data_IF_420234280276
#
_entry.id   IF_420234280276
#
_cell.length_a   1.000
_cell.length_b   1.000
_cell.length_c   1.000
_cell.angle_alpha   90.00
_cell.angle_beta   90.00
_cell.angle_gamma   90.00
#
_symmetry.space_group_name_H-M   'P 1'
#
loop_
_entity.id
_entity.type
_entity.pdbx_description
1 polymer ?
2 polymer ?
3 non-polymer ?
4 non-polymer ?
5 non-polymer ?
6 non-polymer ?
7 water ?
#
# COMPACT_ATOMS: atom_id res chain seq x y z
N UNK A 33 7.55 18.39 -14.07
CA UNK A 33 6.96 17.05 -13.91
C UNK A 33 6.30 16.89 -12.53
N UNK A 34 4.99 17.17 -12.49
CA UNK A 34 4.19 17.12 -11.27
C UNK A 34 3.49 15.76 -11.13
N UNK A 35 2.87 15.54 -9.95
CA UNK A 35 2.10 14.37 -9.55
C UNK A 35 1.05 13.96 -10.62
N UNK A 36 0.51 14.97 -11.35
CA UNK A 36 -0.49 14.81 -12.41
C UNK A 36 0.05 14.06 -13.63
N UNK A 37 1.40 14.14 -13.87
CA UNK A 37 2.05 13.46 -15.00
C UNK A 37 1.97 11.92 -14.93
N UNK A 38 1.65 11.34 -13.73
CA UNK A 38 1.46 9.90 -13.52
C UNK A 38 0.22 9.41 -14.29
N UNK A 39 -0.76 10.31 -14.50
CA UNK A 39 -1.97 10.03 -15.28
C UNK A 39 -1.72 10.20 -16.81
N UNK A 40 -0.56 10.78 -17.20
CA UNK A 40 -0.15 11.06 -18.58
C UNK A 40 1.08 10.20 -18.94
N UNK A 41 0.87 8.99 -19.50
CA UNK A 41 2.01 8.09 -19.81
C UNK A 41 3.07 8.63 -20.78
N UNK A 42 2.69 9.47 -21.78
CA UNK A 42 3.65 10.03 -22.74
C UNK A 42 4.63 11.01 -22.07
N UNK A 43 4.10 11.92 -21.20
CA UNK A 43 4.87 12.92 -20.47
C UNK A 43 5.72 12.30 -19.35
N UNK A 44 5.16 11.32 -18.61
CA UNK A 44 5.80 10.58 -17.51
C UNK A 44 7.04 9.85 -18.04
N UNK A 45 6.90 9.16 -19.20
CA UNK A 45 7.99 8.43 -19.85
C UNK A 45 9.18 9.37 -20.15
N UNK A 46 8.88 10.60 -20.63
CA UNK A 46 9.85 11.64 -20.96
C UNK A 46 10.56 12.12 -19.69
N UNK A 47 9.78 12.40 -18.62
CA UNK A 47 10.26 12.83 -17.30
C UNK A 47 11.18 11.79 -16.67
N UNK A 48 10.86 10.49 -16.88
CA UNK A 48 11.62 9.34 -16.41
C UNK A 48 12.99 9.28 -17.10
N UNK A 49 13.03 9.61 -18.42
CA UNK A 49 14.26 9.63 -19.23
C UNK A 49 15.23 10.71 -18.73
N UNK A 50 14.69 11.82 -18.19
CA UNK A 50 15.45 12.95 -17.65
C UNK A 50 15.71 12.85 -16.10
N UNK A 51 15.22 11.77 -15.48
CA UNK A 51 15.38 11.49 -14.06
C UNK A 51 14.56 12.39 -13.15
N UNK A 52 13.51 13.02 -13.70
CA UNK A 52 12.62 13.93 -12.97
C UNK A 52 11.44 13.22 -12.29
N UNK A 53 11.12 11.99 -12.75
CA UNK A 53 10.05 11.12 -12.26
C UNK A 53 10.55 9.68 -12.20
N UNK A 54 10.01 8.80 -11.29
CA UNK A 54 10.45 7.39 -11.26
C UNK A 54 10.13 6.65 -12.55
N UNK A 55 10.79 5.50 -12.80
CA UNK A 55 10.54 4.68 -14.00
C UNK A 55 9.07 4.34 -14.15
N UNK A 56 8.65 4.12 -15.40
CA UNK A 56 7.28 3.78 -15.72
C UNK A 56 6.89 2.38 -15.20
N UNK A 57 5.67 2.29 -14.70
CA UNK A 57 4.96 1.07 -14.32
C UNK A 57 3.53 1.35 -14.82
N UNK A 58 2.63 0.37 -14.74
CA UNK A 58 1.24 0.61 -15.15
C UNK A 58 0.37 1.08 -13.97
N UNK A 59 -0.27 2.24 -14.13
CA UNK A 59 -1.17 2.78 -13.12
C UNK A 59 -2.53 2.09 -13.16
N UNK A 60 -2.85 1.33 -12.11
CA UNK A 60 -4.12 0.60 -11.97
C UNK A 60 -4.88 1.17 -10.77
N UNK A 61 -6.20 1.24 -10.91
CA UNK A 61 -7.12 1.83 -9.93
C UNK A 61 -7.60 0.81 -8.91
N UNK A 62 -7.41 -0.49 -9.22
CA UNK A 62 -7.71 -1.62 -8.35
C UNK A 62 -6.87 -2.83 -8.72
N UNK A 63 -6.81 -3.82 -7.80
CA UNK A 63 -6.08 -5.06 -7.96
C UNK A 63 -6.49 -5.87 -9.17
N UNK A 64 -5.50 -6.39 -9.90
CA UNK A 64 -5.66 -7.24 -11.08
C UNK A 64 -5.28 -8.68 -10.67
N UNK A 65 -6.20 -9.66 -10.83
CA UNK A 65 -5.91 -11.07 -10.54
C UNK A 65 -5.40 -11.80 -11.80
N UNK A 66 -4.23 -12.46 -11.72
CA UNK A 66 -3.70 -13.21 -12.87
C UNK A 66 -4.53 -14.48 -13.09
N UNK A 67 -4.94 -15.10 -11.98
CA UNK A 67 -5.77 -16.31 -11.90
C UNK A 67 -6.93 -15.93 -10.97
N UNK A 68 -8.15 -15.77 -11.54
CA UNK A 68 -9.35 -15.38 -10.79
C UNK A 68 -9.77 -16.43 -9.77
N UNK A 69 -10.42 -15.98 -8.66
CA UNK A 69 -10.86 -16.86 -7.57
C UNK A 69 -12.38 -16.75 -7.32
N UNK A 81 -22.79 -7.32 2.82
CA UNK A 81 -24.06 -6.90 3.45
C UNK A 81 -24.05 -5.41 3.88
N UNK A 82 -25.25 -4.84 4.05
CA UNK A 82 -25.46 -3.45 4.49
C UNK A 82 -25.15 -3.29 5.99
N UNK A 83 -24.86 -2.03 6.40
CA UNK A 83 -24.60 -1.66 7.79
C UNK A 83 -25.96 -1.37 8.47
N UNK A 84 -25.93 -0.82 9.68
CA UNK A 84 -27.15 -0.57 10.46
C UNK A 84 -27.21 0.85 11.00
N UNK A 85 -26.52 1.78 10.30
CA UNK A 85 -26.48 3.22 10.60
C UNK A 85 -27.82 3.84 10.24
N UNK A 86 -28.28 4.79 11.06
CA UNK A 86 -29.53 5.49 10.76
C UNK A 86 -29.19 6.54 9.68
N UNK A 87 -29.97 6.62 8.57
CA UNK A 87 -29.66 7.62 7.53
C UNK A 87 -29.74 9.04 8.06
N UNK A 88 -28.72 9.86 7.76
CA UNK A 88 -28.69 11.27 8.17
C UNK A 88 -29.79 11.97 7.39
N UNK A 89 -30.44 12.97 8.02
CA UNK A 89 -31.47 13.79 7.35
C UNK A 89 -30.69 14.84 6.53
N UNK A 90 -31.40 15.57 5.61
CA UNK A 90 -30.80 16.65 4.81
C UNK A 90 -30.18 17.72 5.72
N UNK A 91 -30.88 18.03 6.83
CA UNK A 91 -30.46 18.98 7.85
C UNK A 91 -29.20 18.51 8.58
N UNK A 92 -29.09 17.20 8.90
CA UNK A 92 -27.90 16.66 9.60
C UNK A 92 -26.67 16.71 8.73
N UNK A 93 -26.85 16.42 7.41
CA UNK A 93 -25.81 16.48 6.38
C UNK A 93 -25.30 17.93 6.29
N UNK A 94 -26.23 18.91 6.19
CA UNK A 94 -25.92 20.34 6.12
C UNK A 94 -25.14 20.83 7.36
N UNK A 95 -25.50 20.34 8.56
CA UNK A 95 -24.89 20.66 9.85
C UNK A 95 -23.50 20.06 10.08
N UNK A 96 -23.01 19.25 9.13
CA UNK A 96 -21.69 18.64 9.18
C UNK A 96 -21.56 17.23 9.74
N UNK A 97 -22.70 16.56 10.05
CA UNK A 97 -22.74 15.19 10.57
C UNK A 97 -22.14 14.17 9.58
N UNK A 98 -21.29 13.27 10.10
CA UNK A 98 -20.60 12.24 9.32
C UNK A 98 -21.53 11.05 9.13
N UNK A 99 -21.57 10.53 7.90
CA UNK A 99 -22.37 9.35 7.61
C UNK A 99 -21.45 8.13 7.67
N UNK A 100 -21.83 7.06 8.38
CA UNK A 100 -21.04 5.83 8.56
C UNK A 100 -19.64 6.14 9.11
N UNK A 101 -19.62 6.91 10.19
CA UNK A 101 -18.40 7.33 10.87
C UNK A 101 -17.96 6.33 11.93
N UNK A 102 -17.49 6.82 13.08
CA UNK A 102 -16.95 6.01 14.18
C UNK A 102 -17.85 4.85 14.65
N UNK A 103 -19.20 5.00 14.59
CA UNK A 103 -20.11 3.95 15.06
C UNK A 103 -20.66 3.05 13.94
N UNK A 104 -20.10 3.11 12.71
CA UNK A 104 -20.54 2.24 11.62
C UNK A 104 -20.10 0.80 11.90
N UNK A 105 -21.05 -0.16 11.84
CA UNK A 105 -20.75 -1.58 12.06
C UNK A 105 -19.76 -2.13 11.00
N UNK A 106 -19.91 -1.71 9.73
CA UNK A 106 -19.01 -2.11 8.62
C UNK A 106 -17.59 -1.61 8.85
N UNK A 107 -17.44 -0.31 9.17
CA UNK A 107 -16.16 0.34 9.42
C UNK A 107 -15.40 -0.32 10.57
N UNK A 108 -16.11 -0.63 11.68
CA UNK A 108 -15.52 -1.27 12.87
C UNK A 108 -14.87 -2.61 12.51
N UNK A 109 -15.52 -3.36 11.61
CA UNK A 109 -15.04 -4.65 11.13
C UNK A 109 -14.13 -4.53 9.93
N UNK A 110 -13.69 -3.30 9.57
CA UNK A 110 -12.85 -3.05 8.40
C UNK A 110 -13.48 -3.60 7.11
N UNK A 111 -14.77 -3.31 6.93
CA UNK A 111 -15.60 -3.66 5.75
C UNK A 111 -16.07 -2.32 5.17
N UNK A 112 -15.93 -2.13 3.85
CA UNK A 112 -16.46 -0.91 3.24
C UNK A 112 -17.95 -1.08 2.90
N UNK A 113 -18.68 0.02 2.82
CA UNK A 113 -20.08 0.00 2.44
C UNK A 113 -20.21 -0.06 0.91
N UNK A 114 -21.38 -0.49 0.43
CA UNK A 114 -21.63 -0.53 -1.02
C UNK A 114 -22.56 0.61 -1.37
N UNK A 115 -22.93 0.69 -2.67
CA UNK A 115 -23.86 1.72 -3.15
C UNK A 115 -25.26 1.55 -2.48
N UNK A 116 -25.53 0.39 -1.91
CA UNK A 116 -26.80 0.12 -1.24
C UNK A 116 -26.83 0.60 0.21
N UNK A 117 -25.76 1.25 0.68
CA UNK A 117 -25.68 1.76 2.05
C UNK A 117 -26.89 2.61 2.38
N UNK A 118 -27.48 2.48 3.60
CA UNK A 118 -28.62 3.36 3.95
C UNK A 118 -28.34 4.86 3.82
N UNK A 119 -27.06 5.27 4.00
CA UNK A 119 -26.61 6.67 3.85
C UNK A 119 -26.29 7.04 2.40
N UNK A 120 -26.36 6.06 1.51
CA UNK A 120 -26.14 6.27 0.09
C UNK A 120 -24.86 7.01 -0.22
N UNK A 121 -25.03 8.15 -0.92
CA UNK A 121 -23.97 9.03 -1.41
C UNK A 121 -23.13 9.65 -0.31
N UNK A 122 -23.76 9.92 0.84
CA UNK A 122 -23.15 10.55 2.02
C UNK A 122 -22.16 9.63 2.76
N UNK A 123 -22.24 8.29 2.55
CA UNK A 123 -21.35 7.34 3.21
C UNK A 123 -19.88 7.68 3.15
N UNK A 124 -19.28 7.93 4.33
CA UNK A 124 -17.85 8.23 4.46
C UNK A 124 -16.97 6.95 4.53
N UNK A 125 -17.64 5.76 4.39
CA UNK A 125 -17.01 4.46 4.50
C UNK A 125 -16.89 3.69 3.15
N UNK A 126 -16.48 4.39 2.08
CA UNK A 126 -16.25 3.81 0.75
C UNK A 126 -14.96 4.43 0.17
N UNK A 127 -13.96 4.74 1.04
CA UNK A 127 -12.68 5.39 0.67
C UNK A 127 -11.85 4.64 -0.38
N UNK A 128 -11.77 3.31 -0.27
CA UNK A 128 -10.99 2.50 -1.23
C UNK A 128 -11.64 2.57 -2.62
N UNK A 129 -12.96 2.45 -2.68
CA UNK A 129 -13.78 2.45 -3.89
C UNK A 129 -13.80 3.80 -4.59
N UNK A 130 -14.02 4.88 -3.79
CA UNK A 130 -14.08 6.28 -4.25
C UNK A 130 -12.69 6.93 -4.41
N UNK A 131 -11.59 6.17 -4.19
CA UNK A 131 -10.19 6.62 -4.32
C UNK A 131 -9.92 7.91 -3.48
N UNK A 132 -10.49 7.96 -2.26
CA UNK A 132 -10.38 9.08 -1.34
C UNK A 132 -9.03 9.10 -0.64
N UNK A 133 -7.98 8.98 -1.47
CA UNK A 133 -6.55 8.96 -1.16
C UNK A 133 -6.12 10.31 -0.50
N UNK A 134 -5.11 10.26 0.39
CA UNK A 134 -4.57 11.49 1.00
C UNK A 134 -3.70 12.23 -0.03
N UNK A 135 -3.47 13.55 0.17
CA UNK A 135 -2.65 14.37 -0.75
C UNK A 135 -1.18 14.01 -0.55
N UNK A 136 -0.55 13.34 -1.54
CA UNK A 136 0.81 12.83 -1.39
C UNK A 136 1.73 13.20 -2.54
N UNK A 137 3.04 13.12 -2.30
CA UNK A 137 4.04 13.46 -3.29
C UNK A 137 5.10 12.40 -3.40
N UNK A 138 5.55 12.12 -4.62
CA UNK A 138 6.65 11.21 -4.88
C UNK A 138 7.94 12.06 -4.86
N UNK A 139 8.89 11.67 -3.99
CA UNK A 139 10.18 12.33 -3.77
C UNK A 139 11.35 11.36 -3.99
N UNK A 140 12.52 11.91 -4.28
CA UNK A 140 13.74 11.12 -4.41
C UNK A 140 14.47 11.19 -3.07
N UNK A 141 14.75 10.02 -2.46
CA UNK A 141 15.45 9.98 -1.18
C UNK A 141 16.95 9.91 -1.48
N UNK A 142 17.77 10.08 -0.43
CA UNK A 142 19.21 10.02 -0.52
C UNK A 142 19.73 8.63 -0.87
N UNK A 143 19.24 7.58 -0.21
CA UNK A 143 19.76 6.23 -0.49
C UNK A 143 18.69 5.08 -0.48
N UNK A 144 17.40 5.40 -0.45
CA UNK A 144 16.35 4.35 -0.46
C UNK A 144 15.66 4.23 -1.82
N UNK A 145 16.04 5.09 -2.77
CA UNK A 145 15.40 5.19 -4.07
C UNK A 145 14.29 6.23 -3.96
N UNK A 146 13.16 6.03 -4.64
CA UNK A 146 12.04 6.98 -4.53
C UNK A 146 11.27 6.72 -3.23
N UNK A 147 10.50 7.71 -2.81
CA UNK A 147 9.68 7.65 -1.61
C UNK A 147 8.40 8.45 -1.74
N UNK A 148 7.63 8.46 -0.69
CA UNK A 148 6.36 9.17 -0.62
C UNK A 148 6.36 10.13 0.56
N UNK A 149 5.73 11.29 0.40
CA UNK A 149 5.59 12.25 1.50
C UNK A 149 4.23 12.92 1.52
N UNK A 150 3.80 13.34 2.71
CA UNK A 150 2.54 14.04 2.90
C UNK A 150 2.63 15.45 2.22
N UNK A 151 1.67 15.77 1.36
CA UNK A 151 1.66 17.06 0.64
C UNK A 151 0.81 18.09 1.41
N UNK A 152 0.30 17.68 2.59
CA UNK A 152 -0.50 18.47 3.53
C UNK A 152 -0.46 17.73 4.86
N UNK A 153 -0.82 18.39 5.97
CA UNK A 153 -0.88 17.79 7.31
C UNK A 153 -1.96 16.70 7.30
N UNK A 154 -1.60 15.49 7.79
CA UNK A 154 -2.53 14.36 7.84
C UNK A 154 -2.82 13.96 9.30
N UNK A 155 -4.08 14.06 9.78
CA UNK A 155 -4.39 13.60 11.14
C UNK A 155 -4.14 12.09 11.33
N UNK A 156 -4.27 11.60 12.54
CA UNK A 156 -4.06 10.20 12.82
C UNK A 156 -5.17 9.32 12.22
N UNK A 157 -4.85 8.04 11.91
CA UNK A 157 -5.75 7.07 11.27
C UNK A 157 -6.43 7.64 10.00
N UNK A 158 -5.61 8.26 9.13
CA UNK A 158 -6.05 8.80 7.85
C UNK A 158 -5.66 7.80 6.75
N UNK A 159 -6.62 7.45 5.88
CA UNK A 159 -6.37 6.60 4.74
C UNK A 159 -5.35 7.33 3.83
N UNK A 160 -4.29 6.65 3.44
CA UNK A 160 -3.24 7.25 2.62
C UNK A 160 -3.49 6.84 1.18
N UNK A 161 -3.29 5.57 0.91
CA UNK A 161 -3.44 4.94 -0.40
C UNK A 161 -3.67 3.46 -0.19
N UNK A 162 -4.22 2.81 -1.22
CA UNK A 162 -4.36 1.37 -1.25
C UNK A 162 -3.11 0.85 -1.90
N UNK A 163 -2.60 -0.30 -1.39
CA UNK A 163 -1.46 -0.98 -1.99
C UNK A 163 -2.05 -1.86 -3.09
N UNK A 164 -2.11 -1.33 -4.33
CA UNK A 164 -2.66 -2.03 -5.51
C UNK A 164 -1.55 -2.78 -6.17
N UNK A 165 -1.90 -3.80 -6.96
CA UNK A 165 -0.94 -4.58 -7.74
C UNK A 165 -1.57 -5.80 -8.36
N UNK A 166 -0.73 -6.71 -8.82
CA UNK A 166 -1.14 -7.96 -9.43
C UNK A 166 -1.18 -8.98 -8.34
N UNK A 167 -2.33 -9.62 -8.17
CA UNK A 167 -2.51 -10.61 -7.14
C UNK A 167 -2.06 -11.94 -7.77
N UNK A 168 -1.15 -12.63 -7.06
CA UNK A 168 -0.49 -13.86 -7.46
C UNK A 168 -0.82 -14.99 -6.51
N UNK A 169 -0.78 -16.25 -7.04
CA UNK A 169 -0.90 -17.48 -6.25
C UNK A 169 0.55 -17.92 -5.98
N UNK A 170 0.79 -19.06 -5.24
CA UNK A 170 2.16 -19.51 -4.92
C UNK A 170 2.98 -19.85 -6.14
N UNK A 171 2.34 -20.41 -7.19
CA UNK A 171 3.09 -20.76 -8.41
C UNK A 171 3.56 -19.49 -9.17
N UNK A 172 2.70 -18.43 -9.24
CA UNK A 172 3.04 -17.17 -9.90
C UNK A 172 4.08 -16.40 -9.12
N UNK A 173 4.00 -16.45 -7.79
CA UNK A 173 4.95 -15.80 -6.89
C UNK A 173 6.36 -16.37 -7.10
N UNK A 174 6.50 -17.69 -7.10
CA UNK A 174 7.77 -18.40 -7.38
C UNK A 174 8.33 -18.07 -8.78
N UNK A 175 7.47 -17.96 -9.81
CA UNK A 175 7.88 -17.57 -11.16
C UNK A 175 8.51 -16.16 -11.13
N UNK A 176 7.86 -15.21 -10.42
CA UNK A 176 8.32 -13.82 -10.28
C UNK A 176 9.56 -13.71 -9.41
N UNK A 177 9.68 -14.52 -8.35
CA UNK A 177 10.89 -14.55 -7.53
C UNK A 177 12.11 -14.84 -8.43
N UNK A 178 11.99 -15.83 -9.31
CA UNK A 178 13.07 -16.18 -10.24
C UNK A 178 13.31 -15.03 -11.25
N UNK A 179 12.22 -14.43 -11.80
CA UNK A 179 12.29 -13.30 -12.75
C UNK A 179 13.08 -12.09 -12.20
N UNK A 180 12.67 -11.65 -11.00
CA UNK A 180 13.25 -10.50 -10.29
C UNK A 180 14.69 -10.75 -9.87
N UNK A 181 15.01 -11.96 -9.43
CA UNK A 181 16.39 -12.38 -9.12
C UNK A 181 17.23 -12.41 -10.41
N UNK A 182 16.73 -13.04 -11.50
CA UNK A 182 17.44 -13.07 -12.80
C UNK A 182 17.67 -11.65 -13.36
N UNK A 183 16.70 -10.72 -13.17
CA UNK A 183 16.82 -9.32 -13.61
C UNK A 183 17.75 -8.51 -12.73
N UNK A 184 18.13 -9.03 -11.55
CA UNK A 184 18.99 -8.31 -10.61
C UNK A 184 18.28 -7.04 -10.11
N UNK A 185 16.96 -7.18 -9.78
CA UNK A 185 16.15 -6.07 -9.26
C UNK A 185 16.65 -5.65 -7.88
N UNK A 186 16.71 -4.35 -7.63
CA UNK A 186 17.16 -3.87 -6.33
C UNK A 186 15.95 -3.82 -5.38
N UNK A 187 14.84 -3.19 -5.82
CA UNK A 187 13.60 -3.01 -5.09
C UNK A 187 12.62 -4.16 -5.28
N UNK A 188 11.96 -4.52 -4.18
CA UNK A 188 10.96 -5.58 -4.08
C UNK A 188 9.62 -5.02 -3.67
N UNK A 189 8.54 -5.51 -4.33
CA UNK A 189 7.18 -4.98 -4.20
C UNK A 189 6.11 -6.04 -3.86
N UNK A 190 6.51 -7.08 -3.14
CA UNK A 190 5.56 -8.12 -2.73
C UNK A 190 4.95 -7.82 -1.37
N UNK A 191 3.61 -7.78 -1.35
CA UNK A 191 2.83 -7.55 -0.12
C UNK A 191 1.90 -8.74 0.09
N UNK A 192 2.09 -9.46 1.22
CA UNK A 192 1.19 -10.57 1.55
C UNK A 192 -0.23 -10.02 1.72
N UNK A 193 -1.24 -10.68 1.11
CA UNK A 193 -2.65 -10.29 1.23
C UNK A 193 -3.33 -11.34 2.16
N UNK A 194 -3.39 -12.60 1.68
CA UNK A 194 -3.87 -13.76 2.41
C UNK A 194 -2.92 -14.93 2.10
N UNK A 195 -2.86 -15.95 2.97
CA UNK A 195 -1.91 -17.09 2.85
C UNK A 195 -1.51 -17.53 1.39
N UNK A 196 -2.47 -17.54 0.41
CA UNK A 196 -2.26 -17.95 -0.99
C UNK A 196 -2.38 -16.77 -2.01
N UNK A 197 -2.34 -15.53 -1.50
CA UNK A 197 -2.43 -14.32 -2.30
C UNK A 197 -1.32 -13.31 -1.94
N UNK A 198 -0.48 -12.98 -2.94
CA UNK A 198 0.59 -11.98 -2.85
C UNK A 198 0.25 -10.85 -3.82
N UNK A 199 0.24 -9.59 -3.33
CA UNK A 199 0.05 -8.42 -4.18
C UNK A 199 1.45 -7.98 -4.65
N UNK A 200 1.65 -8.01 -5.96
CA UNK A 200 2.90 -7.64 -6.61
C UNK A 200 2.72 -6.31 -7.34
N UNK A 201 3.40 -5.26 -6.88
CA UNK A 201 3.29 -3.95 -7.52
C UNK A 201 4.54 -3.59 -8.31
N UNK A 202 5.35 -4.58 -8.70
CA UNK A 202 6.55 -4.35 -9.48
C UNK A 202 6.21 -3.75 -10.85
N UNK A 203 5.25 -4.33 -11.55
CA UNK A 203 4.92 -3.93 -12.92
C UNK A 203 3.66 -3.06 -13.02
N UNK A 204 2.69 -3.29 -12.14
CA UNK A 204 1.42 -2.58 -12.08
C UNK A 204 1.09 -2.24 -10.65
N UNK A 205 0.69 -1.02 -10.41
CA UNK A 205 0.29 -0.61 -9.07
C UNK A 205 -0.05 0.86 -9.07
N UNK A 206 0.10 1.49 -7.91
CA UNK A 206 -0.14 2.92 -7.83
C UNK A 206 1.04 3.59 -7.07
N UNK A 207 0.88 4.79 -6.53
CA UNK A 207 2.04 5.42 -5.89
C UNK A 207 2.32 4.91 -4.47
N UNK A 208 1.51 3.98 -3.97
CA UNK A 208 1.74 3.33 -2.67
C UNK A 208 2.98 2.42 -2.74
N UNK A 209 3.42 2.09 -3.98
CA UNK A 209 4.56 1.24 -4.25
C UNK A 209 5.86 1.99 -3.91
N UNK A 210 5.75 3.30 -3.60
CA UNK A 210 6.85 4.17 -3.26
C UNK A 210 7.03 4.34 -1.75
N UNK A 211 6.12 3.76 -0.92
CA UNK A 211 6.24 3.86 0.53
C UNK A 211 7.41 3.04 1.06
N UNK A 212 8.41 3.75 1.66
CA UNK A 212 9.61 3.13 2.21
C UNK A 212 9.45 2.59 3.60
N UNK A 213 10.39 1.74 4.02
CA UNK A 213 10.36 1.10 5.33
C UNK A 213 10.90 2.00 6.42
N UNK A 214 10.35 1.88 7.61
CA UNK A 214 10.89 2.52 8.82
C UNK A 214 10.68 1.63 10.01
N UNK A 215 11.72 1.56 10.84
CA UNK A 215 11.68 0.78 12.08
C UNK A 215 10.83 1.56 13.13
N UNK A 216 10.58 2.88 12.90
CA UNK A 216 9.72 3.75 13.72
C UNK A 216 8.77 4.48 12.75
N UNK A 217 7.74 3.77 12.22
CA UNK A 217 6.88 4.36 11.18
C UNK A 217 5.78 5.31 11.63
N UNK A 218 5.22 5.99 10.63
CA UNK A 218 4.13 6.93 10.83
C UNK A 218 2.84 6.47 10.16
N UNK A 219 2.89 5.27 9.51
CA UNK A 219 1.79 4.54 8.86
C UNK A 219 1.81 3.06 9.24
N UNK A 220 0.68 2.42 9.01
CA UNK A 220 0.45 0.98 9.17
C UNK A 220 -0.42 0.50 8.01
N UNK A 221 -0.40 -0.78 7.73
CA UNK A 221 -1.30 -1.37 6.74
C UNK A 221 -2.53 -1.84 7.51
N UNK A 222 -3.68 -1.84 6.85
CA UNK A 222 -4.94 -2.36 7.32
C UNK A 222 -5.56 -3.11 6.16
N UNK A 223 -6.08 -4.28 6.44
CA UNK A 223 -6.72 -5.17 5.48
C UNK A 223 -8.21 -4.93 5.51
N UNK A 224 -8.75 -4.46 4.38
CA UNK A 224 -10.16 -4.14 4.27
C UNK A 224 -10.87 -5.01 3.28
N UNK A 225 -12.14 -5.34 3.63
CA UNK A 225 -13.06 -6.12 2.79
C UNK A 225 -13.85 -5.08 2.00
N UNK A 226 -13.70 -5.13 0.68
CA UNK A 226 -14.34 -4.28 -0.31
C UNK A 226 -14.91 -5.25 -1.35
N UNK A 227 -16.26 -5.32 -1.44
CA UNK A 227 -17.00 -6.17 -2.38
C UNK A 227 -16.72 -7.68 -2.22
N UNK A 228 -16.60 -8.10 -0.97
CA UNK A 228 -16.28 -9.47 -0.59
C UNK A 228 -14.84 -9.87 -0.92
N UNK A 229 -13.98 -8.91 -1.34
CA UNK A 229 -12.58 -9.09 -1.71
C UNK A 229 -11.73 -8.27 -0.75
N UNK A 230 -10.60 -8.82 -0.35
CA UNK A 230 -9.68 -8.19 0.58
C UNK A 230 -8.72 -7.34 -0.19
N UNK A 231 -8.37 -6.19 0.41
CA UNK A 231 -7.49 -5.15 -0.09
C UNK A 231 -6.63 -4.67 1.07
N UNK A 232 -5.44 -4.15 0.76
CA UNK A 232 -4.52 -3.60 1.77
C UNK A 232 -4.43 -2.09 1.52
N UNK A 233 -4.58 -1.30 2.58
CA UNK A 233 -4.45 0.16 2.54
C UNK A 233 -3.47 0.64 3.60
N UNK A 234 -2.86 1.82 3.39
CA UNK A 234 -1.95 2.42 4.34
C UNK A 234 -2.71 3.47 5.07
N UNK A 235 -2.52 3.51 6.37
CA UNK A 235 -3.20 4.46 7.24
C UNK A 235 -2.19 5.07 8.18
N UNK A 236 -2.23 6.40 8.35
CA UNK A 236 -1.32 7.08 9.28
C UNK A 236 -1.62 6.57 10.69
N UNK A 237 -0.58 6.40 11.52
CA UNK A 237 -0.76 5.95 12.90
C UNK A 237 -0.68 7.13 13.88
N UNK A 238 -0.35 8.32 13.37
CA UNK A 238 -0.14 9.54 14.14
C UNK A 238 -0.29 10.73 13.22
N UNK A 239 -0.28 11.95 13.81
CA UNK A 239 -0.35 13.19 13.06
C UNK A 239 0.92 13.25 12.23
N UNK A 240 0.76 13.44 10.91
CA UNK A 240 1.89 13.49 9.98
C UNK A 240 1.95 14.88 9.33
N UNK A 241 2.92 15.72 9.78
CA UNK A 241 3.07 17.07 9.22
C UNK A 241 3.36 17.10 7.73
N UNK A 242 2.95 18.18 7.04
CA UNK A 242 3.22 18.36 5.62
C UNK A 242 4.73 18.24 5.35
N UNK A 243 5.08 17.63 4.22
CA UNK A 243 6.47 17.42 3.84
C UNK A 243 7.20 16.24 4.48
N UNK A 244 6.59 15.57 5.50
CA UNK A 244 7.17 14.39 6.14
C UNK A 244 6.98 13.14 5.24
N UNK A 245 8.04 12.34 5.12
CA UNK A 245 8.03 11.08 4.38
C UNK A 245 7.07 10.11 5.07
N UNK A 246 6.28 9.40 4.25
CA UNK A 246 5.31 8.39 4.73
C UNK A 246 6.01 7.06 4.70
N UNK A 247 6.03 6.40 5.86
CA UNK A 247 6.72 5.14 6.01
C UNK A 247 5.87 4.13 6.78
N UNK A 248 6.13 2.83 6.55
CA UNK A 248 5.51 1.74 7.29
C UNK A 248 6.57 0.73 7.62
N UNK A 249 6.23 -0.16 8.56
CA UNK A 249 7.08 -1.22 9.00
C UNK A 249 6.75 -2.44 8.12
N UNK A 250 7.66 -2.78 7.21
CA UNK A 250 7.51 -3.87 6.24
C UNK A 250 7.25 -5.23 6.84
N UNK A 251 7.81 -5.52 8.06
CA UNK A 251 7.78 -6.84 8.71
C UNK A 251 8.24 -7.79 7.62
N UNK A 252 9.28 -7.35 6.92
CA UNK A 252 9.87 -8.01 5.77
C UNK A 252 10.44 -9.37 6.11
N UNK A 253 10.01 -10.37 5.31
CA UNK A 253 10.41 -11.76 5.34
C UNK A 253 11.38 -11.94 4.21
N UNK A 254 12.66 -11.79 4.51
CA UNK A 254 13.74 -11.88 3.52
C UNK A 254 14.08 -13.33 3.18
N UNK A 255 13.89 -13.71 1.88
CA UNK A 255 14.32 -15.01 1.41
C UNK A 255 15.72 -14.89 0.82
N UNK A 256 16.11 -13.69 0.42
CA UNK A 256 17.40 -13.43 -0.22
C UNK A 256 18.62 -13.85 0.59
N UNK A 257 19.68 -14.34 -0.12
CA UNK A 257 20.97 -14.76 0.47
C UNK A 257 21.56 -13.64 1.34
N UNK A 258 21.45 -12.39 0.84
CA UNK A 258 21.97 -11.16 1.40
C UNK A 258 20.86 -10.21 1.89
N UNK A 259 21.11 -9.47 2.99
CA UNK A 259 20.15 -8.49 3.49
C UNK A 259 20.49 -7.11 3.03
N UNK A 260 19.44 -6.30 2.74
CA UNK A 260 19.58 -4.90 2.37
C UNK A 260 19.66 -4.12 3.67
N UNK A 261 20.58 -3.17 3.74
CA UNK A 261 20.75 -2.33 4.92
C UNK A 261 19.61 -1.34 5.02
N UNK A 262 19.19 -1.10 6.26
CA UNK A 262 18.11 -0.14 6.47
C UNK A 262 18.63 1.25 6.73
N UNK A 263 18.12 2.24 5.97
CA UNK A 263 18.53 3.65 6.07
C UNK A 263 17.45 4.57 6.61
N UNK A 264 16.48 4.05 7.36
CA UNK A 264 15.39 4.81 7.95
C UNK A 264 15.86 5.91 8.93
N UNK A 265 16.95 5.63 9.64
CA UNK A 265 17.58 6.56 10.58
C UNK A 265 16.92 6.65 11.93
N UNK A 266 16.15 5.62 12.32
CA UNK A 266 15.48 5.59 13.63
C UNK A 266 16.46 5.23 14.71
N UNK A 267 16.27 5.80 15.93
CA UNK A 267 17.09 5.51 17.11
C UNK A 267 17.03 4.03 17.48
N UNK A 268 15.95 3.35 17.03
CA UNK A 268 15.71 1.91 17.24
C UNK A 268 15.82 1.07 15.93
N UNK A 269 16.55 1.57 14.91
CA UNK A 269 16.72 0.91 13.61
C UNK A 269 17.26 -0.51 13.77
N UNK A 270 16.66 -1.50 13.06
CA UNK A 270 17.07 -2.93 13.06
C UNK A 270 18.34 -3.24 12.20
N UNK A 271 18.86 -2.23 11.51
CA UNK A 271 20.04 -2.34 10.64
C UNK A 271 19.83 -2.93 9.25
N UNK A 272 18.88 -3.87 9.11
CA UNK A 272 18.62 -4.57 7.84
C UNK A 272 17.13 -4.73 7.56
N UNK A 273 16.70 -4.69 6.28
CA UNK A 273 15.30 -4.99 5.95
C UNK A 273 15.21 -6.51 6.01
N UNK A 274 14.37 -6.99 6.92
CA UNK A 274 14.20 -8.40 7.17
C UNK A 274 14.60 -8.78 8.58
N UNK A 275 15.32 -7.89 9.26
CA UNK A 275 15.82 -8.13 10.61
C UNK A 275 17.01 -9.08 10.59
N UNK A 276 17.08 -9.99 11.59
CA UNK A 276 18.19 -10.93 11.74
C UNK A 276 18.12 -12.20 10.86
N UNK A 277 16.92 -12.74 10.70
CA UNK A 277 16.73 -14.03 10.05
C UNK A 277 16.39 -13.99 8.58
N UNK A 278 16.85 -15.04 7.88
CA UNK A 278 16.60 -15.33 6.48
C UNK A 278 15.64 -16.49 6.52
N UNK A 279 14.48 -16.36 5.86
CA UNK A 279 13.45 -17.40 5.76
C UNK A 279 13.50 -18.05 4.36
N UNK A 280 12.79 -19.16 4.17
CA UNK A 280 12.71 -19.84 2.88
C UNK A 280 11.75 -19.04 1.99
N UNK A 281 11.69 -19.37 0.69
CA UNK A 281 10.80 -18.72 -0.28
C UNK A 281 9.33 -19.06 0.07
N UNK A 282 9.01 -20.35 0.37
CA UNK A 282 7.67 -20.85 0.76
C UNK A 282 7.15 -20.12 2.00
N UNK A 283 8.01 -19.95 3.02
CA UNK A 283 7.64 -19.22 4.24
C UNK A 283 7.34 -17.76 3.88
N UNK A 284 8.26 -17.09 3.11
CA UNK A 284 8.08 -15.71 2.63
C UNK A 284 6.74 -15.55 1.89
N UNK A 285 6.42 -16.53 1.06
CA UNK A 285 5.18 -16.62 0.27
C UNK A 285 3.92 -17.00 1.03
N UNK A 286 4.03 -17.25 2.34
CA UNK A 286 2.93 -17.57 3.24
C UNK A 286 2.47 -19.02 3.39
N UNK A 287 3.23 -20.00 2.83
CA UNK A 287 2.92 -21.44 2.91
C UNK A 287 3.35 -22.01 4.27
N UNK B 1 20.50 -19.37 -5.87
CA UNK B 1 19.47 -18.80 -4.98
C UNK B 1 19.43 -17.27 -5.13
N UNK B 2 18.22 -16.63 -5.06
CA UNK B 2 18.15 -15.17 -5.15
C UNK B 2 19.10 -14.45 -4.18
N UNK B 3 19.90 -13.48 -4.71
CA UNK B 3 20.80 -12.69 -3.89
C UNK B 3 19.99 -11.79 -2.94
N UNK B 4 18.87 -11.25 -3.47
CA UNK B 4 17.97 -10.38 -2.75
C UNK B 4 16.53 -10.78 -3.00
N UNK B 5 15.68 -10.35 -2.11
CA UNK B 5 14.25 -10.53 -2.22
C UNK B 5 13.61 -10.84 -0.90
N UNK B 6 12.34 -10.50 -0.78
CA UNK B 6 11.54 -10.80 0.40
C UNK B 6 10.13 -10.30 0.21
N UNK B 7 9.26 -10.60 1.20
CA UNK B 7 7.85 -10.24 1.18
C UNK B 7 7.49 -9.36 2.39
N UNK B 8 6.69 -8.30 2.13
CA UNK B 8 6.19 -7.44 3.19
C UNK B 8 4.96 -8.11 3.78
N UNK B 9 4.86 -8.08 5.11
CA UNK B 9 3.73 -8.66 5.84
C UNK B 9 2.87 -7.59 6.49
N UNK B 10 1.52 -7.52 6.14
CA UNK B 10 0.66 -6.53 6.81
C UNK B 10 0.56 -6.87 8.29
N UNK B 11 0.79 -5.87 9.11
CA UNK B 11 0.74 -5.94 10.56
C UNK B 11 0.19 -4.60 11.10
N UNK B 12 -0.17 -4.55 12.39
CA UNK B 12 -0.65 -3.33 13.05
C UNK B 12 0.33 -2.93 14.16
X LIG C 1 12.23 3.00 -2.79
X LIG C 1 11.31 2.23 -3.63
X LIG C 1 9.84 2.17 -3.13
X LIG C 1 9.63 1.16 -2.01
X LIG C 1 9.81 -0.55 -2.61
X LIG C 1 11.41 2.68 -5.11
X LIG C 1 10.70 2.26 -6.01
X LIG C 1 12.38 3.50 -5.31
X LIG C 1 10.90 -1.32 -1.39
X LIG C 1 12.36 -1.16 -1.73
X LIG C 1 12.81 0.16 -1.37
X LIG C 1 13.25 -2.11 -0.92
X LIG C 1 13.37 -3.38 -1.55
X LIG C 1 14.55 -1.33 -0.78
X LIG C 1 15.40 -1.46 -1.93
X LIG C 1 14.04 0.11 -0.68
X LIG C 1 13.84 0.58 0.70
X LIG C 1 12.64 0.85 1.31
X LIG C 1 12.76 1.22 2.56
X LIG C 1 14.13 1.20 2.79
X LIG C 1 14.91 1.46 3.94
X LIG C 1 14.41 1.88 5.11
X LIG C 1 16.25 1.29 3.84
X LIG C 1 16.77 0.91 2.66
X LIG C 1 16.14 0.66 1.52
X LIG C 1 14.81 0.82 1.64
X LIG D 1 17.51 7.90 2.55
X LIG E 1 10.70 12.86 6.72
X LIG F 1 -18.48 11.27 0.69
X LIG G 1 -16.57 7.47 1.36
X LIG H 1 -9.40 5.56 9.33
X LIG I 1 11.85 -5.22 8.31
X LIG J 1 -5.92 4.48 -3.49
X LIG K 1 7.17 12.79 -9.40
X LIG L 1 -1.47 6.77 -6.83
X LIG M 1 12.00 -22.85 0.06
X LIG N 1 11.55 -6.77 -13.57
X LIG O 1 -23.52 -1.18 2.43
X LIG P 1 18.37 6.80 -3.99
X LIG Q 1 11.16 7.12 10.24
X LIG R 1 12.68 7.36 7.89
X LIG S 1 1.99 -1.98 9.11
X LIG T 1 11.15 -8.97 10.05
X LIG U 1 -2.31 -20.76 -11.63
X LIG V 1 -9.46 8.73 6.26
X LIG W 1 -22.81 2.59 8.41
X LIG X 1 -22.10 3.43 4.76
X LIG Y 1 15.57 0.98 10.18
X LIG Z 1 -5.52 -5.38 9.32
X LIG Z 1 -3.75 -5.72 8.98
X LIG Z 1 -2.65 -5.91 8.77
X LIG AA 1 17.35 -17.40 -8.96
#
# INVERSE_FOLDING_TARGET
MHHHHHHSSGRENLYFQGETSVPPGSALVGPSCVMDDFRDPQRWKECAKQGKMPCYFDLIEENVYLTERKKNKSHRDIKRMQCECTPLSKDERAQGEIACGEDCLNRLLMIECSSRCPNGDYCSNRRFQRKQHADVEVILTEKKGWGLRAAKDLPSNTFVLEYCGEVLDHKEFKARVKEYARNKNIHYYFMALKNDEIIDATQKGNCSRFMNHSCEPNCETQKWTVNGQLRVGFFTTKLVPSGSELTFDYQFQRYGKEAQKCFCGSANCRGYLGGENRVSIRAAGGKMKKERSRK
APRFGGVMRPNRYR
SAH N CA CB CG SD C O OXT C5' C4' O4' C3' O3' C2' O2' C1' N9 C8 N7 C5 C6 N6 N1 C2 N3 C4
UNX UNK
UNX UNK
UNX UNK
UNX UNK
UNX UNK
UNX UNK
UNX UNK
UNX UNK
UNX UNK
UNX UNK
UNX UNK
UNX UNK
UNX UNK
UNX UNK
UNX UNK
UNX UNK
UNX UNK
UNX UNK
UNX UNK
ZN ZN
ZN ZN
ZN ZN
SCN S C N
UNX UNK
#
